data_IF_648810236709
#
_entry.id   IF_648810236709
#
_cell.length_a   1.000
_cell.length_b   1.000
_cell.length_c   1.000
_cell.angle_alpha   90.00
_cell.angle_beta   90.00
_cell.angle_gamma   90.00
#
_symmetry.space_group_name_H-M   'P 1'
#
loop_
_entity.id
_entity.type
_entity.pdbx_description
1 polymer ?
#
# COMPACT_ATOMS: atom_id res chain seq x y z
N UNK A 1 -0.17 -20.02 -25.10
CA UNK A 1 -0.02 -19.15 -24.63
C UNK A 1 -0.51 -19.17 -23.51
N UNK A 2 -1.60 -18.41 -23.15
CA UNK A 2 -2.08 -18.15 -21.46
C UNK A 2 -1.98 -19.23 -20.65
N UNK A 3 -2.07 -20.02 -20.36
CA UNK A 3 -1.86 -20.94 -20.04
C UNK A 3 -0.06 -21.40 -19.07
N UNK A 4 1.03 -20.98 -20.18
CA UNK A 4 1.83 -21.08 -19.79
C UNK A 4 1.84 -19.97 -19.02
N UNK A 5 2.12 -18.87 -19.24
CA UNK A 5 2.29 -17.60 -19.10
C UNK A 5 1.41 -17.50 -17.57
N UNK A 6 0.21 -17.73 -17.25
CA UNK A 6 -0.58 -17.92 -16.00
C UNK A 6 0.07 -18.84 -14.91
N UNK A 7 1.02 -20.15 -15.28
CA UNK A 7 1.87 -20.93 -14.73
C UNK A 7 3.26 -20.61 -14.36
N UNK A 8 3.62 -19.80 -15.32
CA UNK A 8 5.30 -19.14 -15.20
C UNK A 8 4.80 -17.90 -13.80
N UNK A 9 3.75 -17.09 -14.65
CA UNK A 9 3.44 -15.84 -13.05
C UNK A 9 2.79 -16.16 -11.93
N UNK A 10 2.29 -17.39 -11.78
CA UNK A 10 1.91 -18.10 -10.14
C UNK A 10 3.43 -18.54 -10.06
N UNK A 11 4.14 -19.02 -10.63
CA UNK A 11 5.43 -19.57 -9.50
C UNK A 11 6.03 -18.44 -9.47
N UNK A 12 6.29 -17.75 -9.79
CA UNK A 12 7.25 -16.23 -9.81
C UNK A 12 6.44 -15.44 -8.16
N UNK A 13 5.16 -15.37 -8.10
CA UNK A 13 4.66 -14.29 -7.25
C UNK A 13 4.78 -16.03 -6.05
N UNK A 14 5.08 -17.15 -6.33
CA UNK A 14 5.03 -17.92 -4.71
C UNK A 14 6.70 -18.09 -4.49
N UNK A 15 7.04 -18.04 -5.45
CA UNK A 15 9.01 -17.45 -5.28
C UNK A 15 8.95 -16.17 -3.97
N UNK A 16 8.09 -15.40 -5.01
CA UNK A 16 9.13 -14.25 -4.11
C UNK A 16 8.48 -13.70 -2.50
N UNK A 17 7.20 -14.60 -2.37
CA UNK A 17 6.43 -14.83 -1.00
C UNK A 17 7.41 -15.32 -0.09
N UNK A 18 7.82 -16.57 -0.74
CA UNK A 18 8.75 -17.38 -0.11
C UNK A 18 9.68 -16.93 -0.16
N UNK A 19 10.65 -15.78 -0.48
CA UNK A 19 11.37 -14.74 -0.69
C UNK A 19 11.25 -13.91 0.64
N UNK A 20 9.83 -13.79 0.71
CA UNK A 20 9.49 -12.19 1.50
C UNK A 20 9.90 -13.19 3.05
N UNK A 21 9.03 -14.75 3.10
CA UNK A 21 8.96 -15.02 4.78
C UNK A 21 10.69 -15.07 4.60
N UNK A 22 11.62 -15.62 4.33
CA UNK A 22 12.94 -15.49 4.70
C UNK A 22 13.77 -14.00 5.26
N UNK A 23 12.89 -13.06 4.43
CA UNK A 23 13.50 -11.55 4.96
C UNK A 23 13.00 -11.67 6.58
N UNK A 24 14.03 -10.87 7.03
CA UNK A 24 13.93 -10.91 8.64
C UNK A 24 12.90 -9.67 8.79
N UNK A 25 12.05 -9.90 9.70
CA UNK A 25 10.71 -8.93 10.21
C UNK A 25 11.37 -8.24 10.90
N UNK A 26 10.98 -6.91 10.45
CA UNK A 26 11.28 -5.89 11.48
C UNK A 26 10.38 -4.92 12.19
N UNK A 27 9.90 -5.42 13.63
CA UNK A 27 8.67 -5.47 14.20
C UNK A 27 8.68 -4.14 14.98
N UNK A 28 8.68 -2.98 14.44
CA UNK A 28 8.83 -1.67 14.75
C UNK A 28 7.78 -0.95 15.40
N UNK A 29 7.77 -1.47 17.26
CA UNK A 29 6.72 -1.60 17.61
C UNK A 29 5.87 -0.56 17.89
N UNK A 30 4.44 -0.29 17.94
CA UNK A 30 4.00 1.00 18.41
C UNK A 30 4.24 2.10 18.81
N UNK A 31 5.20 1.85 20.38
CA UNK A 31 5.78 3.05 20.72
C UNK A 31 7.35 3.68 20.14
N UNK A 32 7.37 5.14 19.90
CA UNK A 32 8.30 5.46 19.31
C UNK A 32 9.37 5.38 20.18
N UNK A 33 10.88 5.19 19.33
CA UNK A 33 11.93 4.96 19.95
C UNK A 33 12.91 6.46 20.62
N UNK A 34 13.21 6.38 21.64
CA UNK A 34 13.52 7.22 22.10
C UNK A 34 14.91 6.96 23.35
N UNK A 35 16.10 7.07 23.60
CA UNK A 35 16.88 6.94 24.49
C UNK A 35 16.26 6.73 25.56
N UNK A 36 15.24 7.45 26.38
CA UNK A 36 14.41 7.32 27.65
C UNK A 36 13.56 5.96 27.33
N UNK A 37 13.44 5.40 26.63
CA UNK A 37 11.92 4.41 26.52
C UNK A 37 13.07 3.00 25.94
N UNK A 38 14.15 3.34 25.48
CA UNK A 38 15.34 2.24 25.46
C UNK A 38 15.54 1.82 26.89
N UNK A 39 15.80 3.14 27.83
CA UNK A 39 16.45 2.61 29.31
C UNK A 39 15.77 1.95 29.95
N UNK A 40 14.54 1.76 29.64
CA UNK A 40 13.47 0.87 30.36
C UNK A 40 13.54 -0.54 30.32
N UNK A 41 13.51 -0.72 28.28
CA UNK A 41 13.99 -2.23 27.85
C UNK A 41 15.04 -2.42 28.08
N UNK A 42 16.41 -1.83 28.57
CA UNK A 42 17.61 -2.31 29.28
C UNK A 42 17.18 -2.79 30.39
N UNK A 43 16.85 -1.72 31.20
CA UNK A 43 16.49 -2.23 32.80
C UNK A 43 15.55 -3.46 32.81
N UNK A 44 14.42 -3.51 32.33
CA UNK A 44 13.73 -4.71 32.33
C UNK A 44 15.23 -6.07 31.55
N UNK A 45 15.44 -5.76 30.27
CA UNK A 45 16.39 -6.96 30.10
C UNK A 45 17.56 -7.13 31.01
N UNK A 46 17.79 -6.77 31.88
CA UNK A 46 18.92 -6.79 33.01
C UNK A 46 18.56 -7.76 33.84
N UNK A 47 17.20 -6.99 34.75
CA UNK A 47 16.46 -7.42 35.68
C UNK A 47 15.62 -9.11 34.95
N UNK A 48 15.14 -9.41 33.81
CA UNK A 48 14.74 -10.58 33.55
C UNK A 48 15.80 -11.67 33.22
N UNK A 49 17.12 -11.14 32.82
CA UNK A 49 18.13 -12.01 32.90
C UNK A 49 18.82 -12.18 33.79
N UNK A 50 18.79 -11.50 35.02
CA UNK A 50 19.27 -12.45 36.52
C UNK A 50 18.40 -13.23 36.92
N UNK A 51 16.90 -13.55 36.73
CA UNK A 51 16.34 -14.47 36.68
C UNK A 51 16.38 -15.49 35.95
N UNK A 52 16.02 -15.77 34.79
CA UNK A 52 16.19 -16.90 33.81
C UNK A 52 17.46 -17.11 33.72
N UNK A 53 18.05 -18.55 33.85
CA UNK A 53 18.59 -19.58 33.97
C UNK A 53 19.58 -19.40 32.43
N UNK A 54 18.86 -18.41 31.34
CA UNK A 54 19.16 -18.20 29.88
C UNK A 54 20.84 -18.19 30.09
N UNK A 55 21.51 -18.97 29.04
CA UNK A 55 23.01 -18.62 28.80
C UNK A 55 23.16 -16.89 28.02
N UNK A 56 23.29 -15.98 29.17
CA UNK A 56 23.59 -14.59 28.55
C UNK A 56 25.48 -14.27 28.67
N UNK A 57 25.92 -13.91 28.27
CA UNK A 57 27.27 -13.35 27.86
C UNK A 57 27.49 -12.31 29.14
N UNK A 58 28.51 -12.69 29.94
CA UNK A 58 28.95 -11.81 31.16
C UNK A 58 29.09 -10.47 30.34
N UNK A 59 29.86 -9.83 28.95
CA UNK A 59 29.96 -8.55 28.83
C UNK A 59 28.88 -7.95 28.57
N UNK A 60 27.35 -8.97 28.18
CA UNK A 60 26.38 -8.04 27.86
C UNK A 60 25.92 -7.82 29.40
N UNK A 61 25.55 -8.39 30.05
CA UNK A 61 25.21 -8.23 31.42
C UNK A 61 26.09 -7.01 32.06
N UNK A 62 27.38 -7.15 32.22
CA UNK A 62 28.39 -5.80 32.45
C UNK A 62 28.03 -4.53 31.60
N UNK A 63 27.71 -4.41 30.49
CA UNK A 63 27.50 -3.28 29.81
C UNK A 63 25.79 -2.75 30.06
N UNK A 64 24.83 -3.59 30.58
CA UNK A 64 23.44 -3.17 30.81
C UNK A 64 24.07 -2.27 32.00
N UNK A 65 24.36 -3.25 33.10
CA UNK A 65 24.47 -2.10 34.52
C UNK A 65 25.24 -1.26 34.24
N UNK A 66 26.24 -0.93 33.45
CA UNK A 66 26.89 0.09 33.22
C UNK A 66 25.56 1.24 32.43
N UNK A 67 25.00 1.00 31.67
CA UNK A 67 23.90 1.66 30.97
C UNK A 67 23.15 2.07 31.67
N UNK A 68 22.39 1.15 32.61
CA UNK A 68 21.29 1.36 33.53
C UNK A 68 21.39 1.48 34.72
N UNK A 69 22.61 2.23 35.25
CA UNK A 69 23.13 2.92 35.77
C UNK A 69 22.60 1.42 37.27
N UNK A 70 22.33 0.10 37.09
CA UNK A 70 21.93 -0.43 38.18
C UNK A 70 22.98 -1.69 38.81
N UNK A 71 24.39 -1.62 39.16
CA UNK A 71 25.71 -2.25 39.74
C UNK A 71 25.21 -3.59 40.56
N UNK A 72 23.98 -3.52 41.27
CA UNK A 72 23.46 -4.65 42.22
C UNK A 72 22.52 -5.44 42.03
N UNK A 73 22.01 -5.54 40.61
CA UNK A 73 20.89 -5.94 39.87
C UNK A 73 21.08 -7.75 39.98
N UNK A 74 22.22 -8.12 40.35
CA UNK A 74 22.85 -9.22 40.77
C UNK A 74 22.75 -9.99 42.12
N UNK A 75 22.22 -9.05 42.87
CA UNK A 75 22.84 -8.93 44.20
C UNK A 75 21.33 -9.29 44.57
N UNK A 76 20.31 -8.87 43.77
CA UNK A 76 18.49 -8.97 44.42
C UNK A 76 18.23 -10.06 44.10
N UNK A 77 17.44 -10.19 45.57
CA UNK A 77 16.17 -11.36 45.50
C UNK A 77 15.96 -12.03 44.24
N UNK A 78 14.54 -12.91 44.59
CA UNK A 78 13.90 -13.33 43.29
C UNK A 78 12.54 -12.13 43.86
N UNK A 79 12.22 -11.90 44.85
CA UNK A 79 11.03 -10.79 45.50
C UNK A 79 11.26 -9.55 44.59
N UNK A 80 12.59 -9.59 45.49
CA UNK A 80 13.38 -8.04 45.12
C UNK A 80 13.06 -7.92 43.72
N UNK A 81 13.74 -8.22 42.63
CA UNK A 81 14.07 -8.57 41.31
C UNK A 81 12.14 -8.19 40.38
N UNK A 82 11.13 -9.03 41.05
CA UNK A 82 9.95 -8.86 40.86
C UNK A 82 9.23 -7.76 41.11
N UNK A 83 9.47 -7.57 42.18
CA UNK A 83 9.33 -5.91 42.92
C UNK A 83 9.40 -5.10 41.08
N UNK A 84 11.11 -4.92 41.40
CA UNK A 84 12.01 -4.01 40.63
C UNK A 84 11.35 -3.91 39.18
N UNK A 85 10.81 -5.30 38.61
CA UNK A 85 10.08 -5.41 37.48
C UNK A 85 8.83 -4.94 37.29
N UNK A 86 8.03 -5.24 38.72
CA UNK A 86 6.59 -4.76 38.49
C UNK A 86 6.53 -2.94 38.44
N UNK A 87 7.67 -2.45 39.23
CA UNK A 87 8.03 -0.72 39.32
C UNK A 87 8.62 0.07 37.87
N UNK A 88 9.34 -0.99 37.39
CA UNK A 88 9.83 -0.37 35.98
C UNK A 88 8.57 -0.64 35.22
N UNK A 89 7.79 -1.41 35.09
CA UNK A 89 6.73 -1.71 34.04
C UNK A 89 5.58 -0.73 34.21
N UNK A 90 5.45 0.05 35.66
CA UNK A 90 4.35 0.47 35.56
C UNK A 90 5.04 2.52 35.19
N UNK A 91 5.96 2.54 35.93
CA UNK A 91 6.80 3.83 35.23
C UNK A 91 6.93 3.79 33.48
N UNK A 92 6.99 2.30 32.80
CA UNK A 92 7.09 2.23 31.32
C UNK A 92 5.35 2.74 30.67
N UNK A 93 4.66 2.43 31.70
CA UNK A 93 3.15 2.27 30.89
C UNK A 93 2.88 3.76 31.48
N UNK A 94 3.12 4.44 32.43
CA UNK A 94 3.23 5.88 32.63
C UNK A 94 3.88 6.73 31.62
N UNK A 95 5.28 6.17 31.13
CA UNK A 95 5.54 7.02 30.42
C UNK A 95 5.32 6.94 28.71
N UNK A 96 4.85 5.86 28.65
CA UNK A 96 3.92 5.23 26.83
C UNK A 96 2.67 6.07 27.16
N UNK A 97 2.15 6.52 27.99
CA UNK A 97 1.02 7.26 27.72
C UNK A 97 1.44 8.92 27.80
N UNK A 98 1.98 8.65 28.55
CA UNK A 98 2.19 10.81 28.38
C UNK A 98 3.66 11.14 27.82
N UNK A 99 4.38 11.06 27.51
CA UNK A 99 5.89 11.24 27.33
C UNK A 99 6.40 10.81 25.48
N UNK A 100 6.39 9.73 25.44
CA UNK A 100 6.79 8.97 24.13
C UNK A 100 6.95 9.99 23.12
N UNK A 101 5.81 10.68 22.26
CA UNK A 101 5.89 12.16 21.55
C UNK A 101 6.84 13.02 21.53
N UNK A 102 7.06 13.07 23.18
CA UNK A 102 7.50 14.70 23.31
C UNK A 102 9.37 13.92 23.34
N UNK A 103 9.94 12.88 23.83
CA UNK A 103 10.72 12.60 24.24
C UNK A 103 11.43 11.65 22.60
N UNK A 104 10.67 11.27 21.70
CA UNK A 104 10.83 11.26 20.50
C UNK A 104 11.37 12.46 19.48
N UNK A 105 10.37 13.31 19.84
CA UNK A 105 10.46 15.32 19.03
C UNK A 105 11.64 15.43 19.60
N UNK A 106 12.27 15.44 20.70
CA UNK A 106 13.08 15.52 21.53
C UNK A 106 14.38 15.56 20.55
N UNK A 107 14.47 14.05 20.93
CA UNK A 107 15.05 13.23 20.11
C UNK A 107 15.56 13.70 18.51
N UNK A 108 15.25 13.49 18.15
CA UNK A 108 14.80 14.21 16.80
C UNK A 108 15.22 15.47 16.76
N UNK A 109 15.08 16.23 17.18
CA UNK A 109 15.22 17.32 17.15
C UNK A 109 17.04 17.67 17.53
N UNK A 110 17.32 17.41 18.74
CA UNK A 110 19.00 17.13 19.23
C UNK A 110 19.68 16.72 18.02
N UNK A 111 18.92 15.25 17.09
CA UNK A 111 19.87 14.78 15.95
C UNK A 111 20.28 15.56 14.91
N UNK A 112 19.30 16.00 14.52
CA UNK A 112 19.10 16.97 13.04
C UNK A 112 20.06 18.24 13.60
N UNK A 113 20.17 18.60 14.75
CA UNK A 113 20.56 20.15 15.15
C UNK A 113 22.34 19.26 15.28
N UNK A 114 22.96 18.41 15.85
CA UNK A 114 24.13 17.95 16.04
C UNK A 114 24.33 17.04 14.35
N UNK A 115 23.29 17.23 13.60
CA UNK A 115 23.82 16.61 12.07
C UNK A 115 23.92 18.03 11.36
N UNK A 116 23.24 18.67 11.38
CA UNK A 116 23.65 20.35 11.01
C UNK A 116 25.11 20.97 11.43
N UNK A 117 25.45 21.19 12.59
CA UNK A 117 26.49 21.74 12.85
C UNK A 117 27.66 20.64 12.26
N UNK A 118 28.15 19.63 11.91
CA UNK A 118 28.95 19.23 10.93
C UNK A 118 28.89 19.62 9.80
N UNK A 119 29.89 20.39 9.20
CA UNK A 119 29.72 20.95 7.87
C UNK A 119 29.32 19.27 7.08
N UNK A 120 29.10 19.19 5.76
CA UNK A 120 28.64 18.15 5.25
C UNK A 120 30.50 17.53 4.70
N UNK A 121 31.43 16.37 5.14
CA UNK A 121 32.47 15.99 4.98
C UNK A 121 32.70 14.79 3.62
N UNK A 122 31.09 14.39 4.33
CA UNK A 122 30.70 13.45 3.07
C UNK A 122 29.46 12.69 2.77
N UNK A 123 29.28 12.04 1.61
CA UNK A 123 28.29 11.83 1.14
C UNK A 123 27.13 10.61 2.53
N UNK A 124 27.88 10.22 3.52
CA UNK A 124 27.02 9.10 4.56
C UNK A 124 26.57 10.46 5.13
N UNK A 125 27.45 11.64 5.59
CA UNK A 125 26.99 12.47 6.90
C UNK A 125 25.69 13.33 6.26
N UNK A 126 25.76 14.00 4.96
CA UNK A 126 24.54 13.86 4.42
C UNK A 126 23.31 12.99 4.06
N UNK A 127 23.55 11.87 3.81
CA UNK A 127 22.39 10.72 3.70
C UNK A 127 22.10 10.22 5.02
N UNK A 128 22.80 10.56 6.10
CA UNK A 128 22.21 10.21 7.50
C UNK A 128 21.37 12.05 7.87
N UNK A 129 21.89 12.92 8.12
CA UNK A 129 20.89 14.31 7.58
C UNK A 129 19.71 14.29 7.24
N UNK A 130 19.93 13.74 6.02
CA UNK A 130 18.41 13.65 4.90
C UNK A 130 17.39 12.54 5.59
N UNK A 131 18.03 11.46 5.91
CA UNK A 131 17.05 10.30 7.00
C UNK A 131 16.62 11.17 8.13
N UNK A 132 17.26 12.11 8.64
CA UNK A 132 16.88 12.20 10.17
C UNK A 132 15.64 13.48 9.61
N UNK A 133 16.00 14.29 9.14
CA UNK A 133 14.90 15.31 8.68
C UNK A 133 14.04 14.43 7.94
N UNK A 134 13.87 13.54 7.14
CA UNK A 134 12.84 13.09 6.39
C UNK A 134 11.96 12.03 7.54
N UNK A 135 12.06 12.05 9.14
CA UNK A 135 12.18 11.13 10.12
C UNK A 135 11.21 12.11 11.19
N UNK A 136 11.62 13.30 11.09
CA UNK A 136 11.67 14.89 11.54
C UNK A 136 9.95 14.71 10.96
N UNK A 137 9.53 14.92 9.65
CA UNK A 137 8.53 15.56 8.98
C UNK A 137 7.81 14.16 8.61
N UNK A 138 7.63 13.04 8.64
CA UNK A 138 6.96 12.42 8.67
C UNK A 138 6.19 11.81 9.88
N UNK A 139 6.96 12.66 11.34
CA UNK A 139 6.34 12.33 13.03
C UNK A 139 5.86 13.78 12.60
N UNK A 140 5.96 15.34 12.15
CA UNK A 140 4.82 15.94 12.09
C UNK A 140 3.84 15.94 11.52
N UNK A 141 4.00 15.18 10.32
CA UNK A 141 2.64 14.76 9.08
C UNK A 141 2.17 13.82 10.19
N UNK A 142 2.21 12.81 10.49
CA UNK A 142 1.51 11.75 11.50
C UNK A 142 0.79 12.41 12.61
N UNK A 143 1.17 13.87 13.04
CA UNK A 143 0.67 14.09 14.35
C UNK A 143 -0.26 15.44 13.82
N UNK A 144 -0.10 15.71 12.27
CA UNK A 144 -1.32 16.95 11.60
C UNK A 144 -2.52 15.98 11.41
N UNK A 145 -1.66 14.43 10.59
CA UNK A 145 -3.52 13.93 10.76
C UNK A 145 -4.11 12.94 11.87
N UNK A 146 -3.38 13.22 12.68
CA UNK A 146 -4.40 12.78 14.18
C UNK A 146 -5.13 13.92 14.57
N UNK A 147 -4.70 14.99 14.44
CA UNK A 147 -5.70 16.11 14.93
C UNK A 147 -6.03 16.44 14.15
N UNK A 148 -5.84 16.25 12.91
CA UNK A 148 -7.34 16.76 11.77
C UNK A 148 -8.32 15.30 11.86
N UNK A 149 -8.12 13.86 12.85
CA UNK A 149 -9.14 12.71 12.39
C UNK A 149 -9.27 12.27 11.28
N UNK A 150 -7.66 12.73 10.55
CA UNK A 150 -7.66 11.53 9.03
C UNK A 150 -7.05 10.67 9.04
N UNK A 151 -7.30 10.01 10.51
CA UNK A 151 -6.75 8.89 10.27
C UNK A 151 -7.10 7.42 9.93
N UNK A 152 -6.57 7.11 8.49
CA UNK A 152 -7.26 6.50 7.54
C UNK A 152 -6.66 4.96 8.04
N UNK A 153 -7.14 4.06 8.58
CA UNK A 153 -6.60 2.77 8.95
C UNK A 153 -8.05 1.99 9.05
N UNK A 154 -9.41 2.20 8.72
CA UNK A 154 -10.25 0.92 8.24
C UNK A 154 -10.93 0.75 7.07
N UNK A 155 -10.78 -0.23 6.44
CA UNK A 155 -11.50 -0.69 5.30
C UNK A 155 -13.55 0.01 5.62
N UNK A 156 -13.74 -0.17 4.34
CA UNK A 156 -15.30 0.71 3.82
C UNK A 156 -16.13 0.15 4.67
N UNK A 157 -16.33 0.59 6.19
CA UNK A 157 -17.59 0.29 7.18
C UNK A 157 -18.62 0.44 6.87
N UNK A 158 -18.99 1.60 6.25
CA UNK A 158 -20.46 1.83 5.50
C UNK A 158 -20.66 2.99 4.79
N UNK A 159 -21.93 2.56 3.57
CA UNK A 159 -22.29 3.32 2.77
C UNK A 159 -23.13 3.87 2.91
N UNK A 160 -23.33 4.82 1.85
CA UNK A 160 -25.01 5.55 1.87
C UNK A 160 -25.84 5.28 0.81
N UNK A 161 -26.91 4.71 0.32
CA UNK A 161 -28.03 4.76 -0.40
C UNK A 161 -28.92 5.46 -0.18
N UNK A 162 -29.60 6.00 -1.29
CA UNK A 162 -30.56 6.76 -1.82
C UNK A 162 -31.84 6.16 -1.66
N UNK A 163 -32.31 5.80 -0.60
CA UNK A 163 -34.14 5.27 -0.48
C UNK A 163 -35.04 6.13 -0.86
N UNK A 164 -36.07 5.97 -1.99
CA UNK A 164 -36.90 6.80 -2.56
C UNK A 164 -38.14 6.42 -1.41
N UNK A 165 -38.33 7.43 -0.86
CA UNK A 165 -39.98 7.31 0.22
C UNK A 165 -40.79 7.70 -1.33
N UNK A 166 -42.26 6.96 -0.33
CA UNK A 166 -43.41 7.05 -0.93
C UNK A 166 -44.05 8.32 -1.68
N UNK A 167 -43.36 9.66 -0.75
CA UNK A 167 -43.58 10.83 -1.13
C UNK A 167 -42.89 12.03 -1.67
N UNK A 168 -42.21 11.00 -3.35
CA UNK A 168 -41.33 11.19 -3.83
C UNK A 168 -39.91 11.92 -3.39
N UNK A 169 -40.08 12.04 -2.26
CA UNK A 169 -38.37 12.52 -1.63
C UNK A 169 -37.82 11.52 -1.27
N UNK A 170 -35.85 11.67 -1.70
CA UNK A 170 -35.10 11.02 -1.17
C UNK A 170 -34.48 11.31 0.13
N UNK A 171 -34.15 9.84 0.72
CA UNK A 171 -34.03 9.69 1.63
C UNK A 171 -32.27 9.13 1.94
N UNK A 172 -31.28 9.41 2.92
CA UNK A 172 -30.06 8.96 3.32
C UNK A 172 -30.07 7.76 4.18
N UNK A 173 -30.25 6.66 3.43
CA UNK A 173 -29.93 5.46 4.56
C UNK A 173 -28.44 5.03 4.82
N UNK A 174 -28.20 4.83 5.87
CA UNK A 174 -26.80 4.94 5.57
C UNK A 174 -26.71 3.06 6.25
N UNK A 175 -26.18 2.06 5.51
CA UNK A 175 -26.14 0.83 5.58
C UNK A 175 -24.62 0.67 6.08
N UNK A 176 -24.81 -0.17 7.37
CA UNK A 176 -23.19 -0.45 8.07
C UNK A 176 -23.31 -2.53 8.32
N UNK A 177 -24.23 -2.85 7.89
CA UNK A 177 -24.20 -4.36 7.68
C UNK A 177 -23.23 -4.77 6.43
N UNK A 178 -22.80 -5.81 6.42
CA UNK A 178 -21.27 -6.26 5.44
C UNK A 178 -22.42 -6.71 4.27
N UNK A 179 -23.26 -7.57 4.15
CA UNK A 179 -24.09 -8.25 3.22
C UNK A 179 -24.71 -6.59 2.30
N UNK A 180 -25.33 -5.74 3.04
CA UNK A 180 -25.64 -5.22 2.46
C UNK A 180 -24.97 -3.90 1.90
N UNK A 181 -23.56 -3.91 2.56
CA UNK A 181 -22.11 -2.41 1.91
C UNK A 181 -21.76 -3.61 0.77
N UNK A 182 -22.01 -4.72 0.93
CA UNK A 182 -21.15 -5.58 -0.15
C UNK A 182 -22.08 -5.61 -1.74
N UNK A 183 -23.32 -5.78 -1.48
CA UNK A 183 -24.13 -5.40 -2.27
C UNK A 183 -24.36 -3.82 -2.59
N UNK A 184 -24.77 -3.01 -2.14
CA UNK A 184 -24.92 -1.57 -2.49
C UNK A 184 -23.67 -1.47 -3.43
N UNK A 185 -22.35 -1.69 -2.57
CA UNK A 185 -20.99 -1.55 -3.44
C UNK A 185 -21.32 -2.09 -5.27
N UNK A 186 -21.69 -3.33 -4.94
CA UNK A 186 -22.13 -3.93 -6.68
C UNK A 186 -22.73 -3.05 -7.30
N UNK A 187 -24.04 -3.09 -6.42
CA UNK A 187 -25.25 -2.13 -7.55
C UNK A 187 -24.99 -0.54 -7.98
N UNK A 188 -23.82 -0.09 -7.29
CA UNK A 188 -23.31 1.40 -7.87
C UNK A 188 -22.39 1.12 -8.79
N UNK A 189 -21.11 0.03 -8.45
CA UNK A 189 -20.38 -0.51 -9.71
C UNK A 189 -21.09 -0.77 -10.92
N UNK A 190 -22.25 -1.51 -11.08
CA UNK A 190 -22.79 -1.86 -12.12
C UNK A 190 -23.42 -0.56 -12.88
N UNK A 191 -24.28 0.13 -11.92
CA UNK A 191 -24.68 1.75 -12.52
C UNK A 191 -23.51 2.67 -12.80
N UNK A 192 -22.90 3.16 -12.33
CA UNK A 192 -21.81 3.26 -12.91
C UNK A 192 -20.96 2.83 -14.23
N UNK A 193 -20.83 1.76 -14.28
CA UNK A 193 -20.41 1.37 -15.95
C UNK A 193 -21.63 1.19 -16.98
N UNK A 194 -23.31 0.87 -16.53
CA UNK A 194 -23.53 0.66 -17.38
C UNK A 194 -24.69 2.32 -17.77
N UNK A 195 -24.07 3.48 -17.36
CA UNK A 195 -24.51 5.04 -17.45
C UNK A 195 -24.81 5.10 -18.91
N UNK A 196 -23.89 4.23 -19.84
CA UNK A 196 -23.82 4.67 -21.33
C UNK A 196 -24.70 3.38 -21.98
N UNK A 197 -25.23 2.65 -21.52
CA UNK A 197 -26.54 1.64 -21.71
C UNK A 197 -27.85 2.23 -21.42
N UNK A 198 -27.63 2.51 -19.97
CA UNK A 198 -28.88 2.70 -19.08
C UNK A 198 -29.21 4.39 -18.90
N UNK A 199 -30.25 4.84 -18.05
CA UNK A 199 -31.45 4.53 -19.08
C UNK A 199 -31.83 4.83 -20.35
N UNK A 200 -30.68 5.48 -21.14
CA UNK A 200 -30.83 5.89 -22.34
C UNK A 200 -29.40 5.53 -22.62
N UNK A 201 -29.18 4.96 -23.74
CA UNK A 201 -28.18 4.37 -24.51
C UNK A 201 -27.62 5.67 -25.17
N UNK A 202 -26.50 5.87 -25.28
CA UNK A 202 -25.77 6.73 -25.64
C UNK A 202 -25.46 6.23 -27.25
N UNK A 203 -25.25 7.14 -28.28
CA UNK A 203 -24.72 6.90 -29.35
C UNK A 203 -23.92 5.71 -30.21
N UNK A 204 -22.57 6.19 -29.25
CA UNK A 204 -21.82 5.00 -29.57
C UNK A 204 -21.63 3.57 -29.23
N UNK A 205 -23.11 3.33 -28.28
CA UNK A 205 -24.09 2.05 -27.40
C UNK A 205 -24.99 1.27 -27.78
N UNK A 206 -25.12 2.74 -29.06
CA UNK A 206 -26.14 1.95 -30.38
C UNK A 206 -25.58 1.88 -31.78
N UNK A 207 -26.77 0.67 -32.35
CA UNK A 207 -26.87 0.52 -33.79
C UNK A 207 -26.58 2.05 -34.94
N UNK A 208 -25.79 1.78 -35.99
CA UNK A 208 -24.92 1.34 -35.97
C UNK A 208 -23.44 0.97 -35.57
N UNK A 209 -22.70 2.08 -34.89
CA UNK A 209 -21.91 2.20 -33.74
C UNK A 209 -21.72 1.30 -33.12
N UNK A 210 -22.38 0.57 -32.43
CA UNK A 210 -21.95 -0.05 -31.52
C UNK A 210 -21.15 -1.52 -32.32
N UNK A 211 -21.83 -2.52 -33.21
CA UNK A 211 -21.06 -3.24 -33.96
C UNK A 211 -20.17 -3.00 -34.57
N UNK A 212 -19.88 -1.72 -35.11
CA UNK A 212 -18.64 -1.17 -35.85
C UNK A 212 -17.30 -0.89 -35.27
N UNK A 213 -17.75 -0.15 -33.91
CA UNK A 213 -16.63 -0.48 -33.28
C UNK A 213 -16.32 -1.58 -31.95
N UNK A 214 -17.48 -2.44 -31.89
CA UNK A 214 -17.00 -3.74 -30.94
C UNK A 214 -16.89 -5.42 -31.86
N UNK A 215 -16.77 -5.05 -33.24
CA UNK A 215 -17.15 -6.41 -34.05
C UNK A 215 -15.65 -6.96 -34.13
N UNK A 216 -15.73 -7.91 -34.85
CA UNK A 216 -14.45 -8.36 -35.42
C UNK A 216 -13.46 -7.21 -36.15
N UNK A 217 -13.97 -6.13 -36.99
CA UNK A 217 -13.52 -5.02 -37.47
C UNK A 217 -13.52 -3.72 -36.82
N UNK A 218 -14.04 -3.71 -35.50
CA UNK A 218 -13.50 -2.75 -34.34
C UNK A 218 -12.02 -1.97 -34.21
N UNK A 219 -11.27 -2.28 -34.29
CA UNK A 219 -9.80 -2.14 -34.48
C UNK A 219 -9.55 -0.76 -35.86
N UNK A 220 -9.65 -2.04 -36.70
CA UNK A 220 -9.50 -1.17 -37.59
C UNK A 220 -10.74 0.06 -38.48
N UNK A 221 -11.27 -0.06 -37.75
CA UNK A 221 -12.82 1.00 -37.70
C UNK A 221 -12.34 1.76 -36.86
N UNK A 222 -11.62 1.74 -36.03
CA UNK A 222 -10.95 2.70 -35.08
C UNK A 222 -9.96 3.52 -35.68
N UNK A 223 -8.88 2.75 -36.41
CA UNK A 223 -7.79 3.07 -36.98
C UNK A 223 -7.97 4.21 -38.31
N UNK A 224 -9.15 3.61 -39.00
CA UNK A 224 -9.97 4.63 -39.80
C UNK A 224 -10.88 5.88 -39.50
N UNK A 225 -11.33 5.85 -38.80
CA UNK A 225 -11.74 6.67 -37.65
C UNK A 225 -10.62 7.63 -37.57
N UNK A 226 -9.67 7.19 -36.33
CA UNK A 226 -8.35 8.33 -36.26
C UNK A 226 -7.90 9.20 -37.34
N UNK A 227 -7.77 8.46 -38.36
CA UNK A 227 -6.87 8.61 -39.92
C UNK A 227 -8.03 9.85 -40.61
N UNK A 228 -9.13 9.61 -40.40
CA UNK A 228 -10.42 10.45 -40.97
C UNK A 228 -10.63 9.79 -42.53
N UNK A 229 -10.72 8.20 -42.67
CA UNK A 229 -10.93 7.60 -43.59
C UNK A 229 -12.18 6.77 -43.53
N UNK A 230 -12.73 6.83 -42.22
CA UNK A 230 -13.83 6.15 -41.96
C UNK A 230 -15.27 6.41 -42.11
N UNK A 231 -15.61 5.81 -43.63
CA UNK A 231 -16.97 6.81 -44.08
C UNK A 231 -18.09 6.60 -42.51
N UNK A 232 -18.90 7.92 -42.78
CA UNK A 232 -19.70 7.94 -41.55
C UNK A 232 -20.93 7.02 -41.72
N UNK A 233 -21.66 6.13 -41.20
CA UNK A 233 -22.48 5.34 -41.44
C UNK A 233 -24.14 6.46 -41.72
N UNK A 234 -25.04 6.06 -42.55
CA UNK A 234 -26.48 6.98 -42.66
C UNK A 234 -27.29 6.86 -41.02
N UNK A 235 -28.20 7.40 -40.66
CA UNK A 235 -29.24 7.50 -39.32
C UNK A 235 -28.36 7.93 -37.99
N UNK A 236 -27.03 8.24 -38.15
CA UNK A 236 -26.90 8.81 -36.89
C UNK A 236 -26.79 10.92 -36.93
N UNK A 237 -26.88 11.09 -35.55
CA UNK A 237 -27.02 12.02 -35.53
C UNK A 237 -26.29 13.10 -35.94
N UNK A 238 -26.31 14.45 -36.06
CA UNK A 238 -25.28 15.32 -36.93
C UNK A 238 -24.51 15.63 -35.54
N UNK A 239 -24.48 15.85 -33.69
CA UNK A 239 -23.60 16.12 -33.02
C UNK A 239 -22.92 15.10 -32.95
N UNK A 240 -23.35 13.46 -33.30
CA UNK A 240 -22.41 12.44 -33.24
C UNK A 240 -21.66 12.38 -34.34
N UNK A 241 -21.99 12.79 -35.26
CA UNK A 241 -20.73 12.93 -36.31
C UNK A 241 -19.87 13.92 -36.12
N UNK A 242 -20.13 15.09 -36.04
CA UNK A 242 -19.41 15.73 -35.84
C UNK A 242 -18.24 15.68 -34.76
N UNK A 243 -18.89 14.76 -33.32
CA UNK A 243 -17.86 14.11 -32.42
C UNK A 243 -16.82 12.99 -32.68
N UNK A 244 -17.27 12.12 -33.53
CA UNK A 244 -16.56 11.38 -34.45
C UNK A 244 -15.16 12.14 -35.03
N UNK A 245 -16.16 12.88 -36.02
CA UNK A 245 -14.78 13.91 -36.69
C UNK A 245 -13.73 14.23 -35.92
N UNK A 246 -13.59 15.07 -34.78
CA UNK A 246 -13.01 15.61 -33.25
C UNK A 246 -12.09 14.42 -33.11
N UNK A 247 -12.49 12.90 -33.06
CA UNK A 247 -11.49 12.15 -32.62
C UNK A 247 -10.29 11.45 -33.83
N UNK A 248 -10.04 12.49 -34.44
CA UNK A 248 -8.78 12.31 -35.74
C UNK A 248 -7.59 12.70 -35.03
N UNK A 249 -6.40 11.76 -35.72
CA UNK A 249 -5.33 12.41 -35.11
C UNK A 249 -4.83 13.67 -35.65
N UNK A 250 -4.38 14.72 -34.52
CA UNK A 250 -4.08 16.07 -34.44
C UNK A 250 -2.86 15.91 -36.23
N UNK A 251 -2.19 16.92 -36.28
CA UNK A 251 -1.32 17.10 -37.02
C UNK A 251 0.00 16.85 -36.11
N UNK A 252 0.79 16.05 -36.46
CA UNK A 252 2.22 15.55 -36.01
C UNK A 252 1.53 14.41 -34.81
N UNK A 253 0.80 14.29 -34.63
CA UNK A 253 0.71 13.00 -33.54
C UNK A 253 1.62 12.18 -34.11
N UNK A 254 2.56 11.19 -33.07
CA UNK A 254 3.11 10.36 -33.07
C UNK A 254 2.74 9.12 -32.32
N UNK A 255 2.76 8.33 -32.58
CA UNK A 255 2.20 6.68 -31.35
C UNK A 255 3.61 6.67 -30.98
N UNK A 256 3.29 6.43 -29.59
CA UNK A 256 4.27 5.78 -28.35
C UNK A 256 4.17 4.51 -28.72
N UNK A 257 5.50 3.80 -28.50
CA UNK A 257 5.62 2.52 -28.63
C UNK A 257 4.86 1.61 -27.15
N UNK A 258 4.09 0.92 -27.45
CA UNK A 258 3.48 0.33 -26.38
C UNK A 258 4.40 -0.97 -26.33
N UNK A 259 5.46 -0.80 -25.43
CA UNK A 259 6.65 -2.07 -25.28
C UNK A 259 6.73 -1.22 -23.17
N UNK A 260 7.32 -2.34 -22.41
CA UNK A 260 7.76 -2.16 -21.31
C UNK A 260 8.98 -2.94 -21.28
N UNK A 261 10.16 -1.49 -21.39
CA UNK A 261 11.23 -2.45 -21.50
C UNK A 261 12.15 -2.43 -19.68
N UNK A 262 12.78 -2.85 -20.00
CA UNK A 262 13.16 -3.36 -18.07
C UNK A 262 13.81 -2.21 -18.05
N UNK A 263 14.40 -0.95 -18.78
CA UNK A 263 14.69 0.47 -18.18
C UNK A 263 13.77 1.19 -17.33
N UNK A 264 12.24 0.54 -18.40
CA UNK A 264 11.38 1.93 -17.82
C UNK A 264 10.37 0.84 -16.74
N UNK A 265 11.07 -0.41 -16.56
CA UNK A 265 10.12 -1.20 -15.73
C UNK A 265 11.24 -0.58 -14.23
N UNK A 266 12.72 -0.68 -14.24
CA UNK A 266 13.30 -0.55 -13.32
C UNK A 266 13.11 1.46 -12.54
N UNK A 267 12.93 2.01 -13.74
CA UNK A 267 12.76 3.42 -13.23
C UNK A 267 11.49 3.62 -12.64
N UNK A 268 10.53 3.04 -13.16
CA UNK A 268 8.98 3.14 -12.21
C UNK A 268 9.38 2.46 -10.72
N UNK A 269 9.47 1.56 -10.46
CA UNK A 269 9.69 1.18 -8.87
C UNK A 269 10.78 1.12 -8.36
N UNK A 270 11.66 1.51 -8.76
CA UNK A 270 12.80 2.54 -7.98
C UNK A 270 11.59 3.81 -6.96
N UNK A 271 11.19 4.61 -8.06
CA UNK A 271 10.13 5.68 -7.28
C UNK A 271 9.08 5.35 -6.52
N UNK A 272 8.31 4.35 -6.79
CA UNK A 272 6.95 3.84 -6.20
C UNK A 272 7.34 3.60 -4.76
N UNK A 273 6.49 4.02 -4.14
CA UNK A 273 6.54 4.21 -2.73
C UNK A 273 5.62 2.45 -2.12
N UNK A 274 6.64 1.76 -1.30
CA UNK A 274 6.40 0.78 -0.97
C UNK A 274 5.13 0.17 0.08
N UNK A 275 4.40 1.31 0.27
CA UNK A 275 3.22 1.16 1.09
C UNK A 275 2.25 1.17 0.59
N UNK A 276 2.33 0.76 -1.03
CA UNK A 276 0.93 0.49 -1.92
C UNK A 276 1.50 -1.01 -2.24
N UNK A 277 -0.21 -1.36 -2.46
CA UNK A 277 0.16 -2.65 -3.17
C UNK A 277 -0.01 -2.54 -4.95
N UNK A 278 0.96 -3.29 -5.75
CA UNK A 278 1.00 -3.38 -6.69
C UNK A 278 0.17 -4.74 -7.54
N UNK A 279 -0.21 -5.48 -6.84
CA UNK A 279 -0.85 -6.79 -7.42
C UNK A 279 -2.08 -7.13 -6.47
N UNK A 280 -2.71 -7.74 -7.09
CA UNK A 280 -4.19 -8.47 -6.71
C UNK A 280 -4.02 -9.22 -5.35
N UNK A 281 -3.06 -10.21 -5.48
CA UNK A 281 -2.60 -11.24 -4.64
C UNK A 281 -1.46 -10.93 -3.87
N UNK A 282 -1.87 -10.07 -3.01
CA UNK A 282 -0.39 -9.53 -2.04
C UNK A 282 0.56 -9.48 -2.10
N UNK A 283 1.22 -9.32 -3.34
CA UNK A 283 2.60 -8.61 -3.52
C UNK A 283 2.48 -7.51 -3.43
N UNK A 284 3.51 -6.59 -2.53
CA UNK A 284 3.44 -5.28 -2.69
C UNK A 284 4.46 -4.67 -3.29
N UNK A 285 4.71 -3.12 -3.43
CA UNK A 285 5.93 -2.98 -4.31
C UNK A 285 6.71 -3.17 -3.66
N UNK A 286 7.39 -3.66 -2.53
CA UNK A 286 8.64 -4.03 -2.03
C UNK A 286 9.14 -4.91 -2.59
N UNK A 287 8.19 -6.06 -3.58
CA UNK A 287 8.82 -7.28 -3.94
C UNK A 287 9.47 -6.64 -5.50
N UNK A 288 8.70 -6.23 -6.16
CA UNK A 288 9.53 -5.23 -7.42
C UNK A 288 10.78 -4.54 -7.26
N UNK A 289 10.53 -3.64 -6.05
CA UNK A 289 11.74 -3.37 -5.49
C UNK A 289 13.05 -3.45 -5.19
N UNK A 290 13.26 -4.45 -4.48
CA UNK A 290 14.14 -5.75 -4.51
C UNK A 290 14.54 -6.19 -6.08
N UNK A 291 13.20 -6.42 -6.46
CA UNK A 291 13.42 -7.22 -7.80
C UNK A 291 15.02 -6.44 -8.34
N UNK A 292 14.85 -4.90 -8.88
CA UNK A 292 14.94 -4.37 -9.58
C UNK A 292 16.68 -4.45 -9.01
N UNK A 293 17.04 -4.67 -8.12
CA UNK A 293 18.61 -5.04 -7.79
C UNK A 293 19.23 -6.36 -8.42
N UNK A 294 18.54 -6.96 -9.20
CA UNK A 294 18.11 -8.18 -10.50
C UNK A 294 18.53 -7.66 -11.75
N UNK A 295 19.42 -7.43 -12.74
CA UNK A 295 18.96 -7.55 -13.88
C UNK A 295 18.23 -8.83 -14.50
N UNK A 296 18.58 -9.82 -14.29
CA UNK A 296 17.56 -10.88 -14.51
C UNK A 296 16.31 -10.73 -14.32
N UNK A 297 15.73 -10.57 -12.68
CA UNK A 297 14.67 -10.14 -12.64
C UNK A 297 13.65 -9.71 -12.84
N UNK A 298 14.54 -8.27 -12.53
CA UNK A 298 13.97 -7.26 -13.34
C UNK A 298 13.36 -6.93 -14.96
N UNK A 299 14.05 -8.11 -15.57
CA UNK A 299 13.49 -8.32 -17.21
C UNK A 299 12.48 -9.29 -17.49
N UNK A 300 12.82 -10.49 -16.07
CA UNK A 300 11.65 -10.99 -16.14
C UNK A 300 10.20 -10.54 -15.85
N UNK A 301 10.29 -9.74 -14.86
CA UNK A 301 9.13 -8.81 -14.49
C UNK A 301 8.50 -7.83 -15.22
N UNK A 302 9.49 -7.16 -16.28
CA UNK A 302 9.09 -6.26 -17.18
C UNK A 302 8.50 -7.18 -18.24
N UNK A 303 8.81 -8.46 -18.87
CA UNK A 303 8.09 -9.66 -19.74
C UNK A 303 6.45 -9.57 -19.02
N UNK A 304 6.75 -10.00 -17.84
CA UNK A 304 5.40 -10.08 -17.44
C UNK A 304 4.23 -9.08 -17.65
N UNK A 305 4.52 -7.96 -17.42
CA UNK A 305 4.21 -6.55 -17.86
C UNK A 305 3.85 -6.30 -19.07
N UNK A 306 4.72 -6.59 -20.09
CA UNK A 306 4.82 -6.67 -21.58
C UNK A 306 3.72 -7.40 -22.36
N UNK A 307 3.71 -8.59 -21.64
CA UNK A 307 3.30 -9.75 -22.90
C UNK A 307 1.50 -9.72 -22.35
N UNK A 308 0.74 -9.15 -21.51
CA UNK A 308 -0.37 -8.59 -21.48
C UNK A 308 -0.86 -7.66 -21.93
N UNK A 309 0.31 -6.82 -22.57
CA UNK A 309 0.34 -5.38 -23.19
C UNK A 309 0.16 -5.53 -23.89
N UNK A 310 0.93 -6.02 -24.99
CA UNK A 310 1.00 -6.45 -26.63
C UNK A 310 -0.01 -7.02 -27.04
N UNK A 311 -0.39 -8.41 -26.21
CA UNK A 311 -1.40 -9.49 -26.81
C UNK A 311 -2.72 -9.14 -26.05
N UNK A 312 -2.92 -8.30 -25.34
CA UNK A 312 -4.32 -7.93 -24.91
C UNK A 312 -4.77 -8.97 -24.00
N UNK A 313 -4.53 -10.11 -24.21
CA UNK A 313 -4.32 -11.23 -23.00
C UNK A 313 -4.80 -10.68 -21.28
N UNK A 314 -5.39 -11.28 -20.66
CA UNK A 314 -6.18 -11.05 -19.32
C UNK A 314 -5.58 -12.12 -18.47
N UNK A 315 -4.21 -11.76 -17.57
CA UNK A 315 -3.78 -12.89 -16.95
C UNK A 315 -4.93 -13.30 -15.66
N UNK A 316 -4.66 -14.60 -14.95
CA UNK A 316 -5.86 -15.11 -14.42
C UNK A 316 -6.10 -14.32 -12.96
N UNK A 317 -5.00 -13.51 -12.71
CA UNK A 317 -5.07 -13.30 -11.42
C UNK A 317 -5.57 -11.47 -11.00
N UNK A 318 -5.46 -11.06 -12.61
CA UNK A 318 -5.83 -9.62 -12.80
C UNK A 318 -7.50 -9.85 -13.26
N UNK A 319 -8.07 -10.93 -13.03
CA UNK A 319 -9.19 -10.98 -13.86
C UNK A 319 -10.58 -10.48 -12.66
N UNK A 320 -10.35 -9.90 -11.29
CA UNK A 320 -11.03 -9.89 -10.64
C UNK A 320 -10.95 -8.72 -9.87
N UNK A 321 -10.24 -7.97 -10.28
CA UNK A 321 -9.30 -6.31 -9.92
C UNK A 321 -10.66 -5.65 -8.94
N UNK A 322 -11.62 -5.88 -10.19
CA UNK A 322 -12.71 -4.59 -9.79
C UNK A 322 -13.73 -5.37 -8.43
N UNK A 323 -13.19 -6.59 -8.22
CA UNK A 323 -13.92 -7.02 -7.29
C UNK A 323 -12.96 -7.23 -5.77
N UNK A 324 -12.02 -6.77 -5.97
CA UNK A 324 -10.97 -6.61 -5.33
C UNK A 324 -11.34 -5.74 -3.82
N UNK A 325 -12.09 -4.36 -3.49
CA UNK A 325 -12.71 -3.85 -2.28
C UNK A 325 -13.36 -4.82 -1.68
N UNK A 326 -14.47 -5.68 -2.20
CA UNK A 326 -15.46 -6.62 -1.57
C UNK A 326 -14.86 -7.77 -0.98
N UNK A 327 -13.47 -8.21 -1.91
CA UNK A 327 -12.60 -9.21 -1.65
C UNK A 327 -11.86 -8.83 0.11
N UNK A 328 -11.46 -7.71 0.16
CA UNK A 328 -10.13 -7.15 0.99
C UNK A 328 -11.22 -7.23 2.72
N UNK A 329 -12.80 -5.92 2.24
CA UNK A 329 -13.65 -7.04 3.15
C UNK A 329 -13.69 -7.72 3.96
N UNK A 330 -13.57 -8.76 2.96
CA UNK A 330 -14.02 -10.33 3.48
C UNK A 330 -13.06 -10.50 4.53
N UNK A 331 -11.57 -10.19 3.73
CA UNK A 331 -10.20 -10.84 4.55
C UNK A 331 -10.22 -10.17 5.79
N UNK A 332 -10.53 -9.09 5.91
CA UNK A 332 -9.61 -8.21 7.02
C UNK A 332 -10.66 -8.33 8.34
N UNK A 333 -11.92 -9.07 8.51
CA UNK A 333 -12.33 -9.87 9.55
C UNK A 333 -11.80 -11.02 10.10
N UNK A 334 -11.37 -11.64 9.10
CA UNK A 334 -10.89 -13.15 9.29
C UNK A 334 -9.22 -12.74 10.19
N UNK A 335 -8.74 -11.73 9.50
CA UNK A 335 -7.53 -11.40 10.38
C UNK A 335 -8.08 -10.68 11.67
N UNK A 336 -9.07 -10.05 11.81
CA UNK A 336 -9.69 -10.17 13.18
C UNK A 336 -10.45 -10.54 14.27
N UNK A 337 -10.88 -11.62 13.79
CA UNK A 337 -11.45 -12.67 14.76
C UNK A 337 -10.55 -14.02 15.39
N UNK A 338 -9.06 -14.37 14.12
CA UNK A 338 -7.89 -14.86 14.70
C UNK A 338 -6.84 -13.87 15.84
N UNK A 339 -6.89 -12.34 15.93
CA UNK A 339 -6.27 -11.66 16.66
C UNK A 339 -7.10 -11.36 18.08
N UNK A 340 -8.47 -11.88 18.32
CA UNK A 340 -8.93 -12.13 19.87
C UNK A 340 -8.84 -13.46 19.98
N UNK A 341 -8.43 -14.27 19.99
CA UNK A 341 -8.56 -15.28 20.33
C UNK A 341 -6.81 -15.69 21.03
N UNK A 342 -6.46 -14.90 20.74
CA UNK A 342 -4.24 -14.13 21.43
C UNK A 342 -4.83 -14.16 23.18
#
# INVERSE_FOLDING_TARGET
MGRQYNCLHKQTYDILRKAEAKCRMVTNGAVPWSPQIQNFWDRQSLLLKGRKQCRVSSRKIRRLMKKTKLPDAWKKTTVELETALRNDRKEYLHAKKNHTVTWRKEFLTVQVKKSKKKQWTSRKARDRFLRLRRMKQREEARRRRRTQSKGSTGGLQAIQVEEQLPTRKVDLRTLTDRRQVEQGCMQENRARYDQTRSPYTTAPMDEPLYSMFNGADGKRNSYALLEGRLPMPDGINSYTQSFLEQCRFHQGHSMIPMEVSPDDHTYFWSRNPENKSSEPQGLHNGHFKAGIYSSMVAQCDALFRHIPLITGFVPDNWRHLMNFEARQLSADKNAYNSAHEF
#
